data_IF_727509700162
#
_entry.id   IF_727509700162
#
_cell.length_a   1.000
_cell.length_b   1.000
_cell.length_c   1.000
_cell.angle_alpha   90.00
_cell.angle_beta   90.00
_cell.angle_gamma   90.00
#
_symmetry.space_group_name_H-M   'P 1'
#
loop_
_entity.id
_entity.type
_entity.pdbx_description
1 polymer ?
#
# COMPACT_ATOMS: atom_id res chain seq x y z
N UNK A 1 7.46 -11.80 20.43
CA UNK A 1 8.27 -10.46 19.47
C UNK A 1 8.07 -10.94 18.06
N UNK A 2 7.80 -9.44 17.10
CA UNK A 2 6.85 -8.89 16.37
C UNK A 2 8.04 -9.53 15.12
N UNK A 3 7.56 -10.05 14.39
CA UNK A 3 8.41 -10.43 12.87
C UNK A 3 8.36 -9.24 12.16
N UNK A 4 9.25 -8.64 12.06
CA UNK A 4 9.44 -7.13 11.13
C UNK A 4 9.06 -7.41 9.72
N UNK A 5 9.26 -9.11 8.91
CA UNK A 5 8.60 -8.91 7.84
C UNK A 5 7.02 -8.90 7.54
N UNK A 6 6.30 -9.30 8.65
CA UNK A 6 4.88 -9.39 8.77
C UNK A 6 4.40 -8.35 9.00
N UNK A 7 5.21 -7.14 9.92
CA UNK A 7 4.86 -5.40 9.71
C UNK A 7 5.13 -5.31 8.34
N UNK A 8 6.08 -5.57 7.38
CA UNK A 8 6.63 -4.55 6.32
C UNK A 8 5.15 -5.01 5.54
N UNK A 9 5.11 -6.22 5.47
CA UNK A 9 3.87 -7.08 4.57
C UNK A 9 2.27 -6.33 4.68
N UNK A 10 2.17 -5.89 6.01
CA UNK A 10 1.00 -5.41 6.18
C UNK A 10 0.91 -3.98 6.01
N UNK A 11 1.82 -3.16 6.09
CA UNK A 11 2.07 -1.99 5.85
C UNK A 11 2.31 -1.65 4.00
N UNK A 12 3.21 -2.51 3.53
CA UNK A 12 2.70 -2.33 2.03
C UNK A 12 1.24 -2.75 1.41
N UNK A 13 0.75 -3.80 1.50
CA UNK A 13 -0.57 -4.28 1.86
C UNK A 13 -1.66 -3.19 1.80
N UNK A 14 -1.62 -2.46 3.11
CA UNK A 14 -2.03 -1.40 3.48
C UNK A 14 -2.32 -0.20 3.01
N UNK A 15 -0.81 0.30 2.64
CA UNK A 15 -0.59 1.61 1.89
C UNK A 15 -0.97 1.08 0.04
N UNK A 16 -0.85 0.23 -0.35
CA UNK A 16 -1.75 0.26 -1.89
C UNK A 16 -3.48 0.48 -2.05
N UNK A 17 -4.07 0.53 -1.03
CA UNK A 17 -5.36 0.73 -1.12
C UNK A 17 -5.42 2.08 -1.17
N UNK A 18 -4.75 2.87 -1.37
CA UNK A 18 -4.70 4.38 -1.80
C UNK A 18 -3.71 5.10 -2.23
N UNK A 19 -3.73 5.56 -3.64
CA UNK A 19 -2.24 6.16 -3.83
C UNK A 19 -2.28 7.62 -2.99
N UNK A 20 -3.00 8.41 -2.17
CA UNK A 20 -2.54 9.81 -1.35
C UNK A 20 -2.04 9.28 -0.46
N UNK A 21 -1.87 7.93 -0.05
CA UNK A 21 -1.26 7.91 1.51
C UNK A 21 0.68 7.46 1.32
N UNK A 22 1.27 8.63 2.14
CA UNK A 22 2.66 8.44 1.87
C UNK A 22 3.26 7.68 2.78
N UNK A 23 2.47 7.35 4.00
CA UNK A 23 3.13 6.46 4.77
C UNK A 23 1.44 5.22 5.57
N UNK A 24 2.30 4.47 5.96
CA UNK A 24 0.92 3.57 6.64
C UNK A 24 1.96 3.23 7.95
N UNK A 25 1.47 2.99 9.34
CA UNK A 25 1.83 2.68 10.33
C UNK A 25 1.44 1.15 10.87
N UNK A 26 0.43 0.36 10.58
CA UNK A 26 0.21 -0.71 11.21
C UNK A 26 0.57 -0.84 12.75
N UNK A 27 -0.36 -0.66 13.74
CA UNK A 27 -0.24 -1.02 14.97
C UNK A 27 -0.86 -2.40 15.49
N UNK A 28 -0.63 -3.13 15.59
CA UNK A 28 -1.01 -4.88 15.76
C UNK A 28 -2.03 -5.00 14.75
N UNK A 29 -3.55 -5.86 14.88
CA UNK A 29 -4.27 -6.40 14.13
C UNK A 29 -4.96 -5.35 13.07
N UNK A 30 -5.13 -4.37 13.49
CA UNK A 30 -6.16 -4.00 13.27
C UNK A 30 -6.22 -1.94 13.24
N UNK A 31 -5.05 -1.99 14.29
CA UNK A 31 -5.46 -0.43 14.64
C UNK A 31 -3.87 0.09 13.29
N UNK A 32 -4.23 1.42 13.06
CA UNK A 32 -3.04 1.93 11.53
C UNK A 32 -3.02 3.46 12.08
N UNK A 33 -1.64 4.01 11.94
CA UNK A 33 -1.32 5.14 11.72
C UNK A 33 -1.18 5.48 10.30
N UNK A 34 -2.24 6.24 9.57
CA UNK A 34 -1.70 6.58 8.38
C UNK A 34 -1.25 8.24 7.96
N UNK A 35 -0.17 8.23 6.87
CA UNK A 35 0.30 9.66 6.94
C UNK A 35 -0.22 9.92 5.33
N UNK A 36 -0.43 11.39 5.43
CA UNK A 36 -1.00 12.14 3.79
C UNK A 36 -0.86 13.45 4.24
N UNK A 37 -0.90 14.03 2.85
CA UNK A 37 -1.14 15.68 2.83
C UNK A 37 -2.45 16.41 3.02
N UNK A 38 -2.54 17.27 3.30
CA UNK A 38 -4.23 17.54 3.43
C UNK A 38 -4.71 18.35 1.57
N UNK A 39 -5.61 17.91 1.18
CA UNK A 39 -6.04 17.88 -0.16
C UNK A 39 -6.20 19.43 -0.12
N UNK A 40 -6.39 20.08 -1.36
CA UNK A 40 -6.84 21.29 -1.64
C UNK A 40 -8.67 21.38 -1.66
N UNK A 41 -9.20 20.13 -1.85
CA UNK A 41 -10.64 20.10 -1.23
C UNK A 41 -10.78 20.61 -0.17
N UNK A 42 -9.96 20.19 0.95
CA UNK A 42 -10.17 20.29 2.57
C UNK A 42 -10.59 21.46 3.30
N UNK A 43 -11.95 22.51 2.03
CA UNK A 43 -12.21 23.99 2.65
C UNK A 43 -13.10 23.75 3.86
N UNK A 44 -13.75 22.73 4.31
CA UNK A 44 -14.64 22.44 5.42
C UNK A 44 -14.11 22.51 6.60
N UNK A 45 -12.25 22.23 6.51
CA UNK A 45 -11.54 22.18 7.94
C UNK A 45 -10.36 23.12 8.11
N UNK A 46 -9.66 23.50 6.71
CA UNK A 46 -8.29 24.72 6.87
C UNK A 46 -8.85 25.74 6.74
N UNK A 47 -7.93 26.74 7.78
CA UNK A 47 -8.14 27.78 7.98
C UNK A 47 -9.24 28.39 9.19
N UNK A 48 -9.57 27.50 10.16
CA UNK A 48 -10.43 27.03 11.04
C UNK A 48 -9.75 26.25 12.60
N UNK A 49 -10.11 26.70 13.45
CA UNK A 49 -9.68 26.58 14.75
C UNK A 49 -10.51 24.85 14.75
N UNK A 50 -9.74 23.79 15.23
CA UNK A 50 -10.31 22.47 14.92
C UNK A 50 -11.56 21.98 16.19
N UNK A 51 -11.50 22.92 17.42
CA UNK A 51 -12.82 22.82 18.23
C UNK A 51 -14.14 23.14 17.04
N UNK A 52 -14.08 24.46 16.10
CA UNK A 52 -14.91 24.49 15.23
C UNK A 52 -15.18 23.89 14.17
N UNK A 53 -14.21 23.20 13.64
CA UNK A 53 -14.42 21.73 13.30
C UNK A 53 -15.22 20.77 13.28
N UNK A 54 -14.45 20.10 14.71
CA UNK A 54 -15.54 18.95 14.80
C UNK A 54 -16.80 19.48 15.41
N UNK A 55 -17.39 20.80 15.42
CA UNK A 55 -18.97 20.56 15.42
C UNK A 55 -19.42 20.03 14.11
N UNK A 56 -18.97 20.38 13.21
CA UNK A 56 -19.68 19.94 11.93
C UNK A 56 -19.44 18.48 11.69
N UNK A 57 -19.03 17.67 12.30
CA UNK A 57 -18.90 16.25 12.19
C UNK A 57 -19.50 15.88 13.39
N UNK A 58 -20.98 15.34 13.02
CA UNK A 58 -21.59 14.06 13.60
C UNK A 58 -20.86 12.95 14.06
N UNK A 59 -20.40 12.17 13.32
CA UNK A 59 -19.72 11.20 13.82
C UNK A 59 -18.05 11.56 14.58
N UNK A 60 -17.54 12.75 14.85
CA UNK A 60 -16.03 13.03 14.77
C UNK A 60 -15.11 13.03 14.04
N UNK A 61 -14.22 14.36 14.22
CA UNK A 61 -13.17 14.47 13.26
C UNK A 61 -12.39 13.18 13.51
N UNK A 62 -11.46 12.16 12.25
CA UNK A 62 -10.80 11.69 12.40
C UNK A 62 -9.72 11.86 13.31
N UNK A 63 -9.20 11.04 14.15
CA UNK A 63 -7.90 10.95 14.91
C UNK A 63 -6.53 11.62 14.72
N UNK A 64 -6.39 12.98 14.70
CA UNK A 64 -4.71 13.90 14.20
C UNK A 64 -4.36 13.12 15.43
N UNK A 65 -2.70 12.72 15.21
CA UNK A 65 -2.15 12.45 16.03
C UNK A 65 -0.88 13.32 16.08
N UNK A 66 -0.83 13.76 14.89
CA UNK A 66 0.81 14.48 14.48
C UNK A 66 0.34 15.39 13.14
N UNK A 67 1.01 16.49 13.39
CA UNK A 67 0.88 17.55 12.07
C UNK A 67 2.08 17.88 12.02
N UNK A 68 2.84 17.87 10.45
CA UNK A 68 3.88 18.12 10.21
C UNK A 68 3.56 19.32 9.12
N UNK A 69 4.54 20.66 8.96
CA UNK A 69 4.07 21.86 8.19
C UNK A 69 5.61 22.12 7.65
N UNK A 70 5.84 22.49 6.61
CA UNK A 70 6.99 22.68 6.06
C UNK A 70 7.50 23.92 6.66
N UNK A 71 8.86 23.99 7.27
CA UNK A 71 9.99 24.55 7.81
C UNK A 71 9.46 24.88 9.08
N UNK A 72 8.51 23.99 9.50
CA UNK A 72 8.47 24.18 11.01
C UNK A 72 8.91 22.84 11.95
N UNK A 73 8.52 22.37 12.95
CA UNK A 73 8.69 21.22 14.16
C UNK A 73 7.44 20.35 13.69
N UNK A 74 7.03 18.93 13.36
CA UNK A 74 6.26 18.53 13.88
C UNK A 74 5.42 18.91 15.75
N UNK A 75 4.17 18.73 15.26
CA UNK A 75 3.18 19.54 16.50
C UNK A 75 2.15 17.98 16.71
N UNK A 76 1.58 17.98 17.88
CA UNK A 76 0.08 17.56 18.43
C UNK A 76 -0.79 18.36 18.30
N UNK A 77 -1.80 18.43 17.09
CA UNK A 77 -2.47 19.40 17.48
C UNK A 77 -3.73 19.38 18.78
N UNK A 78 -4.22 20.61 18.75
CA UNK A 78 -5.02 21.01 19.70
C UNK A 78 -6.21 21.37 19.54
N UNK A 79 -7.40 22.00 20.44
CA UNK A 79 -8.99 22.34 19.49
C UNK A 79 -8.55 24.08 19.26
N UNK A 80 -7.39 24.76 19.71
CA UNK A 80 -7.18 26.07 19.19
C UNK A 80 -6.45 25.89 17.44
N UNK A 81 -5.89 24.50 17.22
CA UNK A 81 -4.86 24.07 16.24
C UNK A 81 -5.65 24.59 15.12
N UNK A 82 -4.93 25.43 13.92
CA UNK A 82 -5.74 25.41 12.58
C UNK A 82 -4.87 24.37 11.57
N UNK A 83 -5.53 24.18 10.78
CA UNK A 83 -4.94 23.60 9.65
C UNK A 83 -4.65 24.46 8.62
N UNK A 84 -3.98 24.04 7.32
CA UNK A 84 -3.36 24.33 6.03
C UNK A 84 -3.59 23.59 4.93
N UNK A 85 -3.47 24.01 4.08
CA UNK A 85 -3.36 23.20 2.70
C UNK A 85 -2.27 22.76 2.91
N UNK A 86 -1.77 21.10 2.51
CA UNK A 86 -0.37 20.78 2.29
C UNK A 86 0.45 20.86 3.53
N UNK A 87 -0.15 21.15 5.09
CA UNK A 87 0.30 20.00 6.02
C UNK A 87 0.14 18.68 6.36
N UNK A 88 1.32 18.12 6.26
CA UNK A 88 0.99 16.48 6.38
C UNK A 88 0.37 16.14 8.02
N UNK A 89 -0.51 15.33 7.64
CA UNK A 89 -1.37 14.77 8.84
C UNK A 89 -0.90 13.13 9.19
N UNK A 90 -0.65 12.79 10.30
CA UNK A 90 -0.89 11.73 10.55
C UNK A 90 -1.58 11.51 12.00
N UNK A 91 -2.91 10.57 10.88
CA UNK A 91 -4.01 10.20 11.77
C UNK A 91 -4.48 8.65 12.17
N UNK A 92 -4.48 8.54 13.50
CA UNK A 92 -5.09 6.96 13.84
C UNK A 92 -6.82 6.86 13.29
N UNK A 93 -6.67 5.22 12.95
CA UNK A 93 -7.13 4.93 12.60
C UNK A 93 -7.86 3.17 12.96
N UNK A 94 -9.33 2.86 12.78
CA UNK A 94 -9.05 1.32 13.03
C UNK A 94 -10.14 0.93 11.86
N UNK A 95 -9.45 -0.31 11.52
CA UNK A 95 -9.64 -1.13 9.76
C UNK A 95 -9.06 -0.50 8.78
N UNK A 96 -9.06 -1.04 7.82
CA UNK A 96 -8.70 -0.48 6.42
C UNK A 96 -9.51 0.23 5.63
N UNK A 97 -11.05 -0.05 6.29
CA UNK A 97 -11.87 0.44 5.61
C UNK A 97 -12.33 1.87 6.14
N UNK A 98 -11.50 2.66 7.02
CA UNK A 98 -11.75 3.99 7.86
C UNK A 98 -10.91 4.49 7.04
N UNK A 99 -9.91 3.89 6.12
CA UNK A 99 -8.77 5.05 5.04
C UNK A 99 -9.18 6.07 4.23
N UNK A 100 -10.48 5.47 3.25
CA UNK A 100 -10.98 6.26 2.54
C UNK A 100 -11.64 7.11 3.24
N UNK A 101 -12.50 6.86 4.55
CA UNK A 101 -13.53 7.52 4.84
C UNK A 101 -12.54 9.22 5.55
N UNK A 102 -11.35 8.89 6.04
CA UNK A 102 -10.44 9.50 6.50
C UNK A 102 -9.80 10.58 5.24
N UNK A 103 -9.18 9.76 3.98
CA UNK A 103 -8.77 10.81 3.30
C UNK A 103 -9.47 11.85 2.62
N UNK A 104 -11.03 11.63 2.20
CA UNK A 104 -12.04 12.07 2.18
C UNK A 104 -12.46 13.49 2.41
N UNK A 105 -12.05 13.06 4.08
CA UNK A 105 -12.47 14.53 5.04
C UNK A 105 -11.70 15.27 5.37
N UNK A 106 -10.51 14.97 4.76
CA UNK A 106 -9.26 16.19 4.54
C UNK A 106 -9.03 16.20 2.86
N UNK A 107 -9.89 15.94 2.30
CA UNK A 107 -10.15 16.84 0.61
C UNK A 107 -9.53 16.12 -0.25
N UNK A 108 -9.23 14.39 -0.10
CA UNK A 108 -8.84 13.76 -1.25
C UNK A 108 -9.80 12.99 -1.94
N UNK A 109 -9.97 12.86 -3.34
CA UNK A 109 -10.58 11.71 -4.10
C UNK A 109 -10.23 10.33 -3.92
N UNK A 110 -10.99 9.78 -3.84
CA UNK A 110 -10.69 8.22 -3.76
C UNK A 110 -10.56 7.99 -5.53
N UNK A 111 -9.47 7.27 -5.74
CA UNK A 111 -9.57 6.13 -6.43
C UNK A 111 -10.35 4.71 -5.72
N UNK A 112 -11.16 3.93 -6.83
CA UNK A 112 -11.50 2.63 -6.82
C UNK A 112 -10.90 1.75 -6.35
N UNK A 113 -10.83 1.01 -5.63
CA UNK A 113 -10.35 0.08 -5.04
C UNK A 113 -10.99 -1.12 -4.92
N UNK A 114 -11.00 -2.13 -5.71
CA UNK A 114 -11.89 -3.33 -5.35
C UNK A 114 -11.72 -4.35 -4.17
N UNK A 115 -13.32 -4.68 -3.88
CA UNK A 115 -13.19 -5.16 -2.60
C UNK A 115 -12.73 -6.44 -2.37
N UNK A 116 -12.32 -7.48 -3.42
CA UNK A 116 -11.87 -8.58 -4.05
C UNK A 116 -11.23 -8.28 -5.25
N UNK A 117 -9.77 -7.65 -4.83
CA UNK A 117 -8.99 -7.47 -5.97
C UNK A 117 -8.21 -8.60 -6.66
N UNK A 118 -7.82 -8.22 -7.95
CA UNK A 118 -6.87 -9.43 -8.66
C UNK A 118 -5.29 -8.81 -8.53
N UNK A 119 -4.97 -9.85 -8.08
CA UNK A 119 -3.31 -9.26 -7.36
C UNK A 119 -2.07 -10.15 -8.46
N UNK A 120 -1.42 -9.61 -8.88
CA UNK A 120 -0.19 -10.32 -9.55
C UNK A 120 0.92 -10.03 -8.26
N UNK A 121 1.68 -11.35 -8.08
CA UNK A 121 2.93 -11.24 -7.35
C UNK A 121 4.11 -11.46 -8.29
N UNK A 122 5.42 -10.88 -8.45
CA UNK A 122 6.19 -11.42 -8.94
C UNK A 122 7.29 -12.17 -7.81
N UNK A 123 7.43 -13.19 -8.02
CA UNK A 123 8.67 -14.31 -6.53
C UNK A 123 7.84 -15.26 -6.30
N UNK A 124 7.67 -16.02 -6.23
CA UNK A 124 7.68 -17.30 -5.05
C UNK A 124 8.52 -17.87 -3.67
N UNK A 125 9.02 -16.46 -3.57
CA UNK A 125 10.14 -16.10 -3.00
C UNK A 125 9.24 -16.61 -1.43
N UNK A 126 10.11 -16.64 -0.25
CA UNK A 126 9.16 -16.69 0.85
C UNK A 126 8.51 -15.48 1.81
N UNK A 127 8.63 -14.02 0.72
CA UNK A 127 8.67 -12.78 0.99
C UNK A 127 6.84 -12.75 0.37
N UNK A 128 7.09 -13.02 -0.97
CA UNK A 128 5.89 -13.50 -2.68
C UNK A 128 5.04 -14.70 -1.83
N UNK A 129 5.32 -15.38 -1.40
CA UNK A 129 4.44 -16.74 -0.39
C UNK A 129 3.37 -15.74 0.82
N UNK A 130 4.07 -15.41 1.63
CA UNK A 130 3.45 -14.40 2.80
C UNK A 130 2.68 -13.23 2.49
N UNK A 131 2.98 -12.87 1.35
CA UNK A 131 2.19 -11.56 0.90
C UNK A 131 0.98 -12.66 -0.09
N UNK A 132 1.24 -13.38 -0.65
CA UNK A 132 0.31 -14.40 -1.59
C UNK A 132 -1.05 -14.68 -0.59
N UNK A 133 -0.58 -15.42 1.03
CA UNK A 133 -1.29 -15.68 1.66
C UNK A 133 -1.87 -14.71 2.51
N UNK A 134 -1.49 -13.15 2.64
CA UNK A 134 -2.11 -12.54 3.30
C UNK A 134 -3.30 -12.17 1.95
N UNK A 135 -2.89 -11.69 0.86
CA UNK A 135 -3.65 -11.27 -0.03
C UNK A 135 -4.98 -11.89 -0.10
N UNK A 136 -4.47 -13.35 0.00
CA UNK A 136 -6.17 -14.26 -0.25
C UNK A 136 -6.89 -14.31 1.15
N UNK A 137 -6.02 -14.05 2.35
CA UNK A 137 -6.99 -13.88 3.32
C UNK A 137 -7.74 -12.69 3.84
N UNK A 138 -7.45 -11.82 2.67
CA UNK A 138 -8.41 -10.75 2.41
C UNK A 138 -9.09 -10.68 1.34
N UNK A 139 -9.35 -12.00 1.12
CA UNK A 139 -10.16 -12.36 -0.12
C UNK A 139 -10.15 -11.97 -1.51
N UNK A 140 -8.95 -11.45 -2.04
CA UNK A 140 -8.02 -11.11 -3.14
C UNK A 140 -7.72 -12.41 -4.06
N UNK A 141 -7.77 -12.47 -5.66
CA UNK A 141 -7.35 -13.70 -6.24
C UNK A 141 -5.79 -12.88 -6.42
N UNK A 142 -5.22 -14.00 -6.57
CA UNK A 142 -3.68 -14.10 -6.92
C UNK A 142 -3.32 -15.03 -7.65
N UNK A 143 -2.61 -14.20 -8.62
CA UNK A 143 -1.49 -14.94 -9.54
C UNK A 143 -0.09 -14.69 -9.06
N UNK A 144 0.96 -15.88 -8.37
CA UNK A 144 2.25 -15.57 -8.41
C UNK A 144 2.86 -16.15 -9.82
N UNK A 145 3.59 -15.03 -10.24
CA UNK A 145 4.71 -15.06 -11.37
C UNK A 145 6.26 -15.04 -10.88
N UNK A 146 6.22 -16.68 -11.61
CA UNK A 146 8.41 -17.35 -10.91
C UNK A 146 8.43 -17.96 -11.75
N UNK A 147 9.84 -17.39 -11.98
CA UNK A 147 10.94 -17.68 -13.13
C UNK A 147 11.75 -19.16 -12.97
N UNK A 148 11.90 -19.05 -11.82
CA UNK A 148 12.28 -20.39 -11.54
C UNK A 148 11.35 -21.74 -11.09
N UNK A 149 11.37 -22.55 -12.28
CA UNK A 149 10.66 -23.71 -12.26
C UNK A 149 10.28 -24.28 -10.73
N UNK A 150 11.66 -25.30 -9.81
CA UNK A 150 11.42 -25.39 -8.83
C UNK A 150 10.64 -24.58 -7.64
N UNK A 151 10.96 -22.95 -7.76
CA UNK A 151 10.37 -22.22 -6.75
C UNK A 151 8.71 -22.59 -7.40
N UNK A 152 8.21 -22.05 -8.41
CA UNK A 152 6.73 -22.26 -8.98
C UNK A 152 6.46 -23.37 -8.34
N UNK A 153 6.89 -25.10 -9.01
CA UNK A 153 6.38 -26.07 -8.19
C UNK A 153 6.32 -26.32 -6.80
N UNK A 154 7.46 -25.59 -5.99
CA UNK A 154 7.20 -25.95 -4.57
C UNK A 154 6.16 -25.20 -3.83
N UNK A 155 5.81 -23.87 -4.58
CA UNK A 155 4.59 -23.17 -3.84
C UNK A 155 3.36 -23.57 -4.42
N UNK A 156 3.29 -23.79 -5.80
CA UNK A 156 1.89 -24.73 -6.27
C UNK A 156 1.48 -25.99 -5.30
N UNK A 157 2.87 -26.99 -4.73
CA UNK A 157 2.38 -27.92 -3.75
C UNK A 157 2.27 -27.53 -2.36
N UNK A 158 2.26 -26.30 -2.02
CA UNK A 158 2.39 -25.90 -0.63
C UNK A 158 0.86 -25.23 -0.35
N UNK A 159 0.32 -25.78 0.93
CA UNK A 159 -0.97 -25.44 1.73
C UNK A 159 -1.21 -23.76 0.62
N UNK A 160 -0.62 -22.91 0.46
CA UNK A 160 -1.14 -21.83 0.29
C UNK A 160 -1.30 -21.55 -1.25
N UNK A 161 -0.11 -22.19 -2.12
CA UNK A 161 -0.51 -22.48 -3.44
C UNK A 161 -1.70 -23.56 -4.00
N UNK A 162 -1.99 -24.38 -2.85
CA UNK A 162 -4.01 -25.05 -3.14
C UNK A 162 -4.88 -24.62 -2.16
N UNK A 163 -5.06 -23.08 -2.45
CA UNK A 163 -5.77 -22.57 -2.16
C UNK A 163 -6.48 -21.89 -4.06
N UNK A 164 -8.11 -22.20 -3.60
CA UNK A 164 -8.95 -21.89 -4.73
C UNK A 164 -8.62 -20.71 -6.00
N UNK A 165 -8.25 -19.47 -4.71
CA UNK A 165 -8.37 -18.33 -5.45
C UNK A 165 -6.56 -17.94 -5.52
N UNK A 166 -5.37 -18.72 -5.71
CA UNK A 166 -4.15 -18.67 -6.42
C UNK A 166 -3.96 -19.39 -8.01
N UNK A 167 -3.07 -18.63 -8.30
CA UNK A 167 -2.66 -19.39 -9.14
C UNK A 167 -1.09 -19.20 -9.41
N UNK A 168 -0.65 -20.30 -10.17
CA UNK A 168 1.28 -20.06 -9.84
C UNK A 168 1.34 -20.24 -11.11
N UNK A 169 2.29 -19.42 -12.19
CA UNK A 169 2.48 -19.43 -13.11
C UNK A 169 3.95 -19.40 -13.20
N UNK A 170 4.54 -20.31 -14.17
CA UNK A 170 5.95 -20.60 -14.44
C UNK A 170 6.52 -19.48 -15.45
N UNK A 171 7.16 -18.87 -15.35
CA UNK A 171 7.74 -17.58 -16.34
C UNK A 171 8.45 -16.14 -16.15
N UNK A 172 8.71 -15.69 -16.98
CA UNK A 172 9.98 -14.85 -16.99
C UNK A 172 8.47 -13.25 -16.83
N UNK A 173 8.93 -12.75 -15.86
CA UNK A 173 8.13 -11.67 -15.97
C UNK A 173 8.25 -10.00 -16.23
N UNK A 174 9.62 -10.44 -17.46
CA UNK A 174 10.22 -8.85 -17.94
C UNK A 174 9.16 -9.86 -19.35
N UNK A 175 9.22 -10.69 -19.77
CA UNK A 175 8.19 -11.37 -21.13
C UNK A 175 7.04 -10.67 -21.29
N UNK A 176 6.83 -10.07 -22.12
CA UNK A 176 5.57 -9.55 -22.42
C UNK A 176 4.39 -10.15 -23.26
N UNK A 177 5.09 -11.46 -23.52
CA UNK A 177 4.24 -12.46 -23.98
C UNK A 177 3.49 -13.02 -23.34
N UNK A 178 4.10 -13.73 -21.83
CA UNK A 178 3.85 -13.84 -20.81
C UNK A 178 2.56 -13.00 -20.20
N UNK A 179 2.94 -11.93 -20.05
CA UNK A 179 2.33 -10.73 -19.06
C UNK A 179 0.89 -10.45 -20.17
N UNK A 180 1.22 -10.11 -21.52
CA UNK A 180 -0.25 -10.23 -22.26
C UNK A 180 -0.81 -11.53 -22.26
N UNK A 181 -0.53 -12.69 -22.44
CA UNK A 181 -1.11 -14.19 -22.53
C UNK A 181 -1.90 -14.22 -20.60
N UNK A 182 -1.83 -13.44 -19.49
CA UNK A 182 -2.56 -13.48 -17.90
C UNK A 182 -3.13 -12.46 -18.11
N UNK A 183 -3.14 -11.33 -19.23
CA UNK A 183 -3.82 -9.72 -19.22
C UNK A 183 -3.80 -9.53 -18.12
N UNK A 184 -2.49 -9.08 -17.97
CA UNK A 184 -2.41 -8.13 -16.78
C UNK A 184 -2.49 -7.05 -16.82
N UNK A 185 -3.18 -6.06 -17.67
CA UNK A 185 -4.15 -5.16 -17.54
C UNK A 185 -5.49 -5.09 -16.50
N UNK A 186 -5.55 -6.53 -16.67
CA UNK A 186 -6.56 -6.57 -16.04
C UNK A 186 -6.56 -6.75 -14.52
N UNK A 187 -5.48 -6.67 -13.81
CA UNK A 187 -4.66 -6.86 -12.45
C UNK A 187 -5.07 -5.51 -12.01
N UNK A 188 -5.37 -5.52 -10.65
CA UNK A 188 -5.72 -4.16 -9.88
C UNK A 188 -4.32 -4.17 -9.05
N UNK A 189 -3.63 -4.82 -8.61
CA UNK A 189 -2.54 -4.82 -7.93
C UNK A 189 -1.36 -5.61 -8.33
N UNK A 190 0.08 -5.18 -8.57
CA UNK A 190 0.86 -5.80 -8.55
C UNK A 190 1.85 -5.46 -7.53
N UNK A 191 2.24 -6.76 -7.64
CA UNK A 191 3.35 -6.80 -6.19
C UNK A 191 5.18 -7.41 -6.44
N UNK A 192 6.01 -6.64 -6.46
CA UNK A 192 7.57 -7.58 -6.78
C UNK A 192 7.91 -7.90 -5.04
N UNK A 193 8.11 -9.58 -5.05
CA UNK A 193 9.17 -9.67 -3.78
C UNK A 193 10.00 -10.69 -4.11
N UNK A 194 10.93 -10.35 -5.31
CA UNK A 194 12.54 -10.75 -5.78
C UNK A 194 13.60 -10.35 -4.74
N UNK A 195 14.65 -11.42 -4.74
CA UNK A 195 15.47 -10.84 -3.76
C UNK A 195 16.70 -9.94 -3.89
N UNK A 196 16.65 -9.30 -4.94
CA UNK A 196 17.52 -7.96 -6.10
C UNK A 196 16.88 -6.95 -6.56
N UNK A 197 16.80 -5.87 -5.70
CA UNK A 197 15.91 -4.10 -5.72
C UNK A 197 16.14 -3.90 -6.73
N UNK A 198 16.72 -4.13 -7.92
CA UNK A 198 16.98 -3.37 -9.21
C UNK A 198 15.73 -4.16 -10.13
N UNK A 199 15.77 -6.04 -10.18
CA UNK A 199 14.88 -6.46 -10.51
C UNK A 199 13.36 -6.29 -10.40
N UNK A 200 13.54 -6.19 -9.07
CA UNK A 200 11.78 -5.70 -8.03
C UNK A 200 11.39 -4.29 -8.92
N UNK A 201 12.11 -3.35 -8.99
CA UNK A 201 11.81 -1.93 -9.33
C UNK A 201 11.03 -2.47 -10.73
N UNK A 202 12.22 -3.28 -12.13
CA UNK A 202 11.90 -3.59 -13.27
C UNK A 202 10.55 -4.27 -13.52
N UNK A 203 10.64 -5.04 -12.87
CA UNK A 203 9.21 -6.02 -12.57
C UNK A 203 7.79 -4.78 -12.40
N UNK A 204 7.95 -4.35 -11.40
CA UNK A 204 6.96 -3.06 -11.24
C UNK A 204 6.48 -1.98 -12.02
N UNK A 205 7.70 -1.69 -12.54
CA UNK A 205 7.46 -0.41 -13.70
C UNK A 205 7.45 -1.10 -14.88
N UNK A 206 7.35 -2.20 -15.53
CA UNK A 206 6.90 -3.00 -16.50
C UNK A 206 5.83 -3.38 -16.28
N UNK A 207 5.06 -3.95 -14.83
CA UNK A 207 3.51 -4.33 -15.10
C UNK A 207 2.69 -2.88 -14.64
N UNK A 208 3.24 -1.32 -14.03
CA UNK A 208 2.83 -0.31 -14.25
C UNK A 208 2.50 0.11 -15.80
N UNK A 209 4.04 0.44 -16.75
CA UNK A 209 3.19 0.59 -18.31
C UNK A 209 2.39 -0.31 -18.74
N UNK A 210 1.98 -1.87 -18.38
CA UNK A 210 0.89 -2.50 -19.05
C UNK A 210 -0.63 -2.13 -18.42
N UNK A 211 -0.51 -1.18 -17.59
CA UNK A 211 -1.77 -0.80 -17.41
C UNK A 211 -2.44 -1.24 -15.83
N UNK A 212 -1.17 -1.82 -14.92
CA UNK A 212 -2.03 -1.99 -13.71
C UNK A 212 -1.75 -0.92 -13.13
N UNK A 213 -3.02 -0.73 -11.96
CA UNK A 213 -3.18 0.75 -11.05
C UNK A 213 -2.53 0.60 -10.11
N UNK A 214 -2.26 -0.06 -9.32
CA UNK A 214 -1.13 -0.34 -8.06
C UNK A 214 -0.22 -1.07 -8.00
N UNK A 215 1.19 -0.38 -8.10
CA UNK A 215 1.95 -1.09 -7.67
C UNK A 215 3.01 -0.71 -6.77
N UNK A 216 3.22 -2.11 -6.14
CA UNK A 216 4.43 -1.92 -4.73
C UNK A 216 5.08 -3.38 -4.72
N UNK A 217 6.22 -2.34 -3.90
CA UNK A 217 7.31 -3.33 -4.03
C UNK A 217 8.12 -3.56 -2.30
N UNK A 218 8.73 -4.62 -1.82
CA UNK A 218 9.65 -4.39 -0.75
C UNK A 218 11.46 -4.26 -1.39
N UNK A 219 11.68 -3.50 -0.64
CA UNK A 219 13.33 -3.31 -0.88
C UNK A 219 13.62 -3.29 0.07
N UNK A 220 15.44 -4.06 0.01
CA UNK A 220 16.63 -4.04 1.09
C UNK A 220 17.03 -2.63 1.33
N UNK A 221 17.07 -1.73 0.53
CA UNK A 221 18.04 -0.44 0.44
C UNK A 221 16.57 0.10 0.80
N UNK A 222 16.18 1.05 1.74
CA UNK A 222 15.97 2.47 2.42
C UNK A 222 16.65 3.53 1.34
N UNK A 223 17.08 3.41 1.05
CA UNK A 223 17.54 5.02 0.12
C UNK A 223 16.96 4.64 -0.76
N UNK A 224 16.06 3.46 -1.64
CA UNK A 224 15.86 3.44 -3.23
C UNK A 224 14.17 3.93 -2.83
N UNK A 225 13.44 3.58 -1.44
CA UNK A 225 12.21 4.07 -1.59
C UNK A 225 12.06 4.99 -1.85
N UNK A 226 12.58 6.35 -1.35
CA UNK A 226 12.49 7.19 -1.90
C UNK A 226 12.08 7.76 -3.24
N UNK A 227 13.18 7.23 -4.06
CA UNK A 227 13.42 7.26 -5.73
C UNK A 227 12.46 6.43 -6.19
N UNK A 228 11.96 5.50 -6.01
CA UNK A 228 10.55 4.71 -6.38
C UNK A 228 9.30 5.57 -6.30
N UNK A 229 8.98 5.83 -5.30
CA UNK A 229 8.03 6.72 -5.30
C UNK A 229 8.24 8.01 -6.07
N UNK A 230 8.91 8.41 -6.33
CA UNK A 230 8.97 9.41 -7.57
C UNK A 230 9.28 8.89 -9.23
N UNK A 231 9.32 7.68 -9.28
CA UNK A 231 9.33 6.50 -10.36
C UNK A 231 7.43 6.38 -10.78
N UNK A 232 6.60 6.96 -10.02
CA UNK A 232 5.40 7.11 -9.82
C UNK A 232 4.84 5.08 -9.54
N UNK A 233 6.15 4.73 -8.93
CA UNK A 233 5.74 3.66 -8.08
C UNK A 233 4.46 3.78 -6.91
N UNK A 234 3.35 3.18 -6.93
CA UNK A 234 2.18 3.57 -5.98
C UNK A 234 2.86 3.34 -4.44
N UNK A 235 3.53 2.26 -3.72
CA UNK A 235 4.01 2.50 -2.38
C UNK A 235 4.97 1.30 -2.48
N UNK A 236 6.46 1.58 -1.70
CA UNK A 236 7.32 0.70 -1.53
C UNK A 236 7.86 1.17 0.05
N UNK A 237 7.89 -0.23 0.35
CA UNK A 237 8.79 -0.93 1.59
C UNK A 237 9.95 -0.76 1.77
N UNK A 238 10.64 -0.47 2.60
CA UNK A 238 11.99 -0.50 3.32
C UNK A 238 11.51 -2.37 4.36
N UNK A 239 11.86 -3.19 4.01
CA UNK A 239 11.51 -4.87 4.73
C UNK A 239 12.11 -4.74 6.02
N UNK A 240 12.83 -4.29 6.21
CA UNK A 240 13.70 -3.91 7.45
C UNK A 240 13.17 -3.03 8.47
N UNK A 241 12.87 -1.88 7.86
CA UNK A 241 11.69 -1.17 8.56
C UNK A 241 10.57 -1.66 9.36
N UNK A 242 10.31 -1.55 10.73
CA UNK A 242 9.39 -1.48 11.70
C UNK A 242 8.75 -0.81 12.21
#
# INVERSE_FOLDING_TARGET
MVNPLHGAIKRLNAGLRSTELEEVIPFEDEAYVIEFDIGESAHNIVGRPLSDVKEDFVHGLPNIVGVKRDGQRSFIPNDESILEVGDRLAVAVIGLDSFNPALITFGHEISYFPEEPRVVIVGATSIGTKMAKDWLEHGASVTVLERELHLANKLAGSKTGGDANIDVIHGDHLDRSILEEISIDQYDVALSALEDDHANIAAVLMMSDLGVPHTGLMLYDADLVKVTQRMGISFAVDRHRV
#
